data_IF_888385043665
#
_entry.id   IF_888385043665
#
_cell.length_a   1.000
_cell.length_b   1.000
_cell.length_c   1.000
_cell.angle_alpha   90.00
_cell.angle_beta   90.00
_cell.angle_gamma   90.00
#
_symmetry.space_group_name_H-M   'P 1'
#
loop_
_entity.id
_entity.type
_entity.pdbx_description
1 polymer ?
#
# COMPACT_ATOMS: atom_id res chain seq x y z
N UNK A 1 82.49 4.77 4.95
CA UNK A 1 82.17 6.11 4.00
C UNK A 1 80.58 6.28 3.78
N UNK A 2 80.01 6.99 4.26
CA UNK A 2 78.65 7.12 4.20
C UNK A 2 78.89 8.52 4.06
N UNK A 3 77.25 8.71 2.96
CA UNK A 3 76.59 10.00 2.14
C UNK A 3 75.45 9.67 2.63
N UNK A 4 75.01 10.16 3.34
CA UNK A 4 73.59 10.80 3.42
C UNK A 4 72.63 11.77 2.54
N UNK A 5 71.79 11.77 1.75
CA UNK A 5 71.16 12.57 1.05
C UNK A 5 69.54 13.24 1.83
N UNK A 6 69.31 14.13 2.08
CA UNK A 6 68.45 14.62 2.69
C UNK A 6 67.50 15.27 1.81
N UNK A 7 66.25 15.28 1.83
CA UNK A 7 65.22 15.43 1.26
C UNK A 7 64.97 16.88 1.21
N UNK A 8 64.63 17.41 -0.30
CA UNK A 8 64.33 18.77 -0.54
C UNK A 8 62.81 19.55 0.18
N UNK A 9 63.05 20.42 1.10
CA UNK A 9 61.39 21.41 1.88
C UNK A 9 60.64 22.20 0.43
N UNK A 10 59.44 21.46 1.26
CA UNK A 10 58.17 22.23 0.68
C UNK A 10 58.34 23.66 0.66
N UNK A 11 57.99 24.06 -0.65
CA UNK A 11 57.41 25.49 -0.83
C UNK A 11 55.66 26.06 -0.59
N UNK A 12 55.81 27.20 0.92
CA UNK A 12 54.61 27.45 0.87
C UNK A 12 54.24 28.47 0.22
N UNK A 13 53.65 28.33 -0.52
CA UNK A 13 52.36 29.26 -1.33
C UNK A 13 51.01 29.61 -1.02
N UNK A 14 50.88 30.56 -0.06
CA UNK A 14 49.89 31.44 0.01
C UNK A 14 48.80 32.00 -0.92
N UNK A 15 47.61 31.23 -0.46
CA UNK A 15 46.51 31.15 -1.59
C UNK A 15 45.91 32.62 -1.15
N UNK A 16 45.65 33.45 -1.58
CA UNK A 16 44.52 34.30 -1.38
C UNK A 16 43.31 34.53 -0.86
N UNK A 17 42.41 34.70 0.15
CA UNK A 17 41.04 34.96 0.54
C UNK A 17 40.14 35.68 -0.49
N UNK A 18 39.27 35.13 -1.64
CA UNK A 18 38.19 36.01 -1.50
C UNK A 18 37.06 35.62 -1.09
N UNK A 19 36.73 36.68 0.10
CA UNK A 19 35.51 37.19 0.80
C UNK A 19 34.52 37.93 0.12
N UNK A 20 33.14 37.33 -0.61
CA UNK A 20 32.26 37.80 -1.64
C UNK A 20 31.28 37.05 -0.94
N UNK A 21 30.55 37.73 0.42
CA UNK A 21 29.08 37.73 0.99
C UNK A 21 28.51 38.89 -0.46
N UNK A 22 27.67 37.60 -0.98
CA UNK A 22 26.23 38.11 -1.52
C UNK A 22 25.03 38.24 -0.85
N UNK A 23 24.54 38.84 -0.49
CA UNK A 23 23.02 38.99 0.22
C UNK A 23 21.87 39.07 -0.53
N UNK A 24 21.28 38.28 -0.33
CA UNK A 24 19.84 38.24 -1.37
C UNK A 24 19.30 39.52 -0.95
N UNK A 25 18.79 40.66 -2.16
CA UNK A 25 18.24 40.98 -2.50
C UNK A 25 16.22 40.68 -2.39
N UNK A 26 15.92 41.16 -1.40
CA UNK A 26 13.98 40.87 -1.13
C UNK A 26 14.14 42.08 -2.08
N UNK A 27 12.86 41.57 -3.05
CA UNK A 27 12.13 42.71 -4.11
C UNK A 27 11.13 43.37 -3.05
N UNK A 28 11.05 44.57 -2.99
CA UNK A 28 10.33 45.27 -2.00
C UNK A 28 8.60 44.98 -2.87
N UNK A 29 7.43 45.09 -2.09
CA UNK A 29 6.13 44.23 -2.34
C UNK A 29 5.79 45.96 -2.15
N UNK A 30 5.08 46.03 -3.77
CA UNK A 30 3.89 47.28 -3.71
C UNK A 30 3.23 47.07 -3.61
N UNK A 31 2.43 48.03 -2.49
CA UNK A 31 1.18 48.35 -2.35
C UNK A 31 -0.10 48.21 -3.50
N UNK A 32 -0.63 47.01 -3.89
CA UNK A 32 -2.31 47.25 -4.58
C UNK A 32 -3.35 47.06 -4.09
N UNK A 33 -3.82 48.34 -3.76
CA UNK A 33 -5.27 48.36 -2.82
C UNK A 33 -5.76 47.01 -3.71
N UNK A 34 -7.38 46.51 -2.88
CA UNK A 34 -8.37 46.07 -3.57
C UNK A 34 -9.43 46.90 -3.96
N UNK A 35 -9.81 46.78 -5.40
CA UNK A 35 -11.11 47.60 -5.42
C UNK A 35 -11.46 45.83 -5.79
N UNK A 36 -12.56 46.26 -4.73
CA UNK A 36 -13.89 45.30 -4.73
C UNK A 36 -14.95 45.60 -5.71
N UNK A 37 -15.56 45.18 -6.66
CA UNK A 37 -16.61 45.19 -7.46
C UNK A 37 -17.31 44.47 -6.90
N UNK A 38 -18.84 45.25 -6.67
CA UNK A 38 -20.13 45.36 -5.67
C UNK A 38 -20.92 44.75 -6.72
N UNK A 39 -21.51 43.32 -6.71
CA UNK A 39 -22.28 42.41 -7.36
C UNK A 39 -23.45 42.39 -6.83
N UNK A 40 -24.63 42.91 -7.66
CA UNK A 40 -25.90 43.10 -7.64
C UNK A 40 -26.25 41.73 -6.95
N UNK A 41 -26.99 41.50 -5.45
CA UNK A 41 -28.19 40.50 -4.97
C UNK A 41 -28.89 40.39 -5.65
N UNK A 42 -28.91 39.02 -6.57
CA UNK A 42 -29.87 38.13 -7.12
C UNK A 42 -31.21 37.64 -6.10
N UNK A 43 -31.76 37.93 -6.01
CA UNK A 43 -32.76 37.48 -5.03
C UNK A 43 -33.39 36.31 -5.99
N UNK A 44 -32.80 35.06 -5.54
CA UNK A 44 -33.39 33.67 -5.26
C UNK A 44 -34.96 32.96 -5.22
N UNK A 45 -35.26 33.40 -5.26
CA UNK A 45 -37.01 32.81 -5.02
C UNK A 45 -37.03 31.04 -5.06
N UNK A 46 -37.50 30.64 -4.31
CA UNK A 46 -37.14 29.20 -3.95
C UNK A 46 -38.59 28.27 -4.95
N UNK A 47 -38.10 28.05 -5.24
CA UNK A 47 -38.88 26.71 -6.24
C UNK A 47 -40.36 26.27 -5.71
N UNK A 48 -41.46 25.89 -5.86
CA UNK A 48 -42.42 25.24 -5.73
C UNK A 48 -42.65 24.11 -4.98
N UNK A 49 -43.31 23.70 -4.46
CA UNK A 49 -43.45 22.52 -3.39
C UNK A 49 -44.23 21.45 -4.80
N UNK A 50 -44.22 20.59 -4.75
CA UNK A 50 -44.86 19.59 -5.02
C UNK A 50 -45.96 19.23 -4.22
N UNK A 51 -47.26 19.69 -5.26
CA UNK A 51 -48.56 18.94 -4.96
C UNK A 51 -48.73 17.21 -4.86
N UNK A 52 -48.68 17.22 -4.01
CA UNK A 52 -49.02 15.64 -2.63
C UNK A 52 -50.20 15.18 -3.47
N UNK A 53 -49.87 14.35 -4.69
CA UNK A 53 -51.17 13.67 -5.28
C UNK A 53 -51.90 12.70 -4.36
N UNK A 54 -52.85 12.55 -3.93
CA UNK A 54 -53.58 11.68 -2.88
C UNK A 54 -54.14 10.48 -3.92
N UNK A 55 -53.29 9.39 -3.82
CA UNK A 55 -53.51 8.18 -4.70
C UNK A 55 -54.44 7.38 -3.67
N UNK A 56 -56.00 6.75 -4.64
CA UNK A 56 -57.43 6.63 -3.56
C UNK A 56 -56.95 5.02 -3.35
N UNK A 57 -57.46 4.93 -1.78
CA UNK A 57 -57.22 3.69 -1.12
C UNK A 57 -57.78 2.08 -1.81
N UNK A 58 -57.20 1.07 -2.56
CA UNK A 58 -57.23 0.09 -2.83
C UNK A 58 -57.75 -0.81 -2.36
N UNK A 59 -58.99 -1.38 -2.15
CA UNK A 59 -59.24 -2.66 -0.40
C UNK A 59 -58.47 -3.55 -1.32
N UNK A 60 -57.89 -4.73 -0.45
CA UNK A 60 -57.42 -5.94 -0.60
C UNK A 60 -58.20 -6.75 -0.69
N UNK A 61 -58.48 -7.55 -1.77
CA UNK A 61 -59.81 -8.65 -2.30
C UNK A 61 -59.21 -9.67 -1.56
N UNK A 62 -59.79 -10.84 -1.24
CA UNK A 62 -59.25 -12.49 -0.74
C UNK A 62 -58.78 -13.13 -1.91
N UNK A 63 -57.77 -14.05 -1.93
CA UNK A 63 -57.41 -14.71 -2.59
C UNK A 63 -58.23 -16.01 -3.28
N UNK A 64 -58.25 -16.30 -4.48
CA UNK A 64 -58.90 -17.36 -5.05
C UNK A 64 -58.22 -18.83 -4.89
N UNK A 65 -58.29 -19.88 -4.86
CA UNK A 65 -57.23 -21.23 -4.79
C UNK A 65 -57.10 -21.09 -6.12
N UNK A 66 -55.73 -21.79 -7.14
CA UNK A 66 -55.59 -22.21 -8.02
C UNK A 66 -54.59 -23.06 -8.38
N UNK A 67 -54.87 -23.80 -8.61
CA UNK A 67 -54.75 -25.38 -9.25
C UNK A 67 -52.77 -25.36 -8.84
N UNK A 68 -52.22 -26.21 -8.63
CA UNK A 68 -50.73 -26.88 -8.72
C UNK A 68 -50.57 -27.06 -10.40
N UNK A 69 -49.57 -26.69 -10.09
CA UNK A 69 -48.70 -27.09 -11.65
C UNK A 69 -46.84 -27.63 -10.99
N UNK A 70 -47.06 -28.89 -11.34
CA UNK A 70 -45.95 -29.45 -11.20
C UNK A 70 -44.55 -29.10 -12.19
N UNK A 71 -43.18 -29.14 -11.45
CA UNK A 71 -42.06 -29.09 -12.18
C UNK A 71 -41.78 -27.69 -12.57
N UNK A 72 -41.43 -26.76 -11.99
CA UNK A 72 -39.87 -26.11 -12.37
C UNK A 72 -39.12 -25.99 -10.96
N UNK A 73 -38.27 -26.96 -11.86
CA UNK A 73 -36.94 -27.60 -10.71
C UNK A 73 -35.72 -25.63 -10.41
N UNK A 74 -36.59 -25.29 -9.20
CA UNK A 74 -35.41 -24.46 -9.04
C UNK A 74 -34.65 -25.12 -8.56
N UNK A 75 -33.12 -24.58 -9.74
CA UNK A 75 -31.84 -25.11 -8.58
C UNK A 75 -31.40 -23.72 -8.11
N UNK A 76 -32.08 -24.27 -7.08
CA UNK A 76 -31.20 -23.89 -5.27
C UNK A 76 -30.15 -23.30 -5.76
N UNK A 77 -29.40 -22.60 -5.59
CA UNK A 77 -27.69 -21.90 -5.44
C UNK A 77 -27.34 -23.35 -4.75
N UNK A 78 -26.47 -23.63 -5.48
CA UNK A 78 -25.58 -24.72 -4.70
C UNK A 78 -25.23 -23.97 -3.34
N UNK A 79 -25.66 -24.63 -1.89
CA UNK A 79 -25.42 -24.35 -0.65
C UNK A 79 -23.55 -24.36 -0.44
N UNK A 80 -22.75 -23.58 -0.69
CA UNK A 80 -21.33 -23.26 -0.57
C UNK A 80 -21.21 -24.37 0.52
N UNK A 81 -20.36 -25.46 -0.16
CA UNK A 81 -20.00 -26.64 1.25
C UNK A 81 -19.46 -25.98 2.40
N UNK A 82 -19.79 -26.47 3.64
CA UNK A 82 -19.38 -26.00 4.88
C UNK A 82 -17.51 -25.88 4.87
N UNK A 83 -17.07 -25.25 5.06
CA UNK A 83 -15.48 -24.28 5.01
C UNK A 83 -14.68 -25.34 5.99
N UNK A 84 -15.28 -26.15 6.75
CA UNK A 84 -14.37 -26.77 7.82
C UNK A 84 -13.49 -28.03 7.49
N UNK A 85 -13.15 -27.39 6.30
CA UNK A 85 -11.36 -28.22 5.52
C UNK A 85 -10.63 -27.58 5.18
N UNK A 86 -10.93 -26.29 4.85
CA UNK A 86 -10.11 -25.47 4.44
C UNK A 86 -8.67 -24.99 5.23
N UNK A 87 -7.12 -24.93 4.86
CA UNK A 87 -6.38 -24.55 5.27
C UNK A 87 -6.09 -23.24 5.19
N UNK A 88 -5.54 -22.67 6.35
CA UNK A 88 -5.37 -21.41 6.09
C UNK A 88 -4.64 -20.61 4.75
N UNK A 89 -3.71 -21.21 4.52
CA UNK A 89 -3.30 -20.94 3.02
C UNK A 89 -4.35 -20.66 2.10
N UNK A 90 -5.23 -21.72 2.03
CA UNK A 90 -6.04 -22.08 0.54
C UNK A 90 -7.48 -20.93 1.26
N UNK A 91 -7.85 -20.55 2.34
CA UNK A 91 -8.69 -19.10 3.16
C UNK A 91 -7.61 -17.96 2.44
N UNK A 92 -6.48 -18.10 2.62
CA UNK A 92 -5.89 -16.73 2.40
C UNK A 92 -6.08 -16.65 0.47
N UNK A 93 -5.61 -17.67 -0.06
CA UNK A 93 -5.64 -17.58 -1.65
C UNK A 93 -7.32 -17.11 -1.80
N UNK A 94 -8.13 -17.66 -1.79
CA UNK A 94 -9.29 -17.35 -2.28
C UNK A 94 -9.93 -16.25 -1.66
N UNK A 95 -9.71 -15.60 -0.04
CA UNK A 95 -10.62 -14.54 0.33
C UNK A 95 -9.85 -13.77 0.08
N UNK A 96 -8.56 -13.54 -0.01
CA UNK A 96 -7.26 -12.21 -0.46
C UNK A 96 -6.82 -11.77 0.77
N UNK A 97 -6.39 -10.73 1.02
CA UNK A 97 -6.17 -9.55 2.01
C UNK A 97 -7.01 -9.17 2.93
N UNK A 98 -8.67 -9.54 2.31
CA UNK A 98 -9.69 -9.26 3.17
C UNK A 98 -9.45 -7.32 3.49
N UNK A 99 -8.94 -6.87 2.43
CA UNK A 99 -8.91 -5.19 2.27
C UNK A 99 -10.29 -4.66 2.81
N UNK A 100 -11.38 -5.01 2.39
CA UNK A 100 -12.50 -4.62 2.38
C UNK A 100 -13.18 -4.37 3.71
N UNK A 101 -12.95 -5.60 4.47
CA UNK A 101 -13.49 -5.63 5.87
C UNK A 101 -12.28 -4.99 6.97
N UNK A 102 -11.48 -4.64 6.39
CA UNK A 102 -10.11 -4.20 7.69
C UNK A 102 -9.73 -3.07 7.11
N UNK A 103 -9.90 -2.68 6.66
CA UNK A 103 -9.63 -1.32 5.02
C UNK A 103 -10.57 -0.26 6.11
N UNK A 104 -9.55 0.93 6.07
CA UNK A 104 -10.23 2.19 6.63
C UNK A 104 -9.47 3.41 5.33
N UNK A 105 -10.95 4.05 4.77
CA UNK A 105 -11.21 4.87 3.81
C UNK A 105 -10.93 4.18 1.99
N UNK A 106 -10.49 5.00 1.32
CA UNK A 106 -10.39 4.50 0.36
C UNK A 106 -9.37 4.49 -0.93
N UNK A 107 -8.21 4.04 -0.14
CA UNK A 107 -6.84 4.66 -1.03
C UNK A 107 -6.19 3.09 0.31
N UNK A 108 -5.59 2.10 -0.61
CA UNK A 108 -5.02 1.07 -0.41
C UNK A 108 -3.62 0.95 -1.13
N UNK A 109 -2.51 0.79 -0.51
CA UNK A 109 -1.11 0.30 -0.89
C UNK A 109 -1.06 -0.92 -0.32
N UNK A 110 -0.47 -2.08 -1.22
CA UNK A 110 -0.15 -3.43 -1.47
C UNK A 110 1.34 -3.62 -1.05
N UNK A 111 2.32 -3.64 -0.08
CA UNK A 111 3.47 -3.66 0.12
C UNK A 111 4.04 -5.30 0.17
N UNK A 112 4.51 -5.94 -0.63
CA UNK A 112 4.48 -7.25 -0.55
C UNK A 112 6.42 -8.14 -1.03
N UNK A 113 6.57 -8.71 -0.07
CA UNK A 113 7.99 -9.17 -0.13
C UNK A 113 7.60 -10.24 -1.23
N UNK A 114 8.95 -10.12 -2.04
CA UNK A 114 9.60 -10.80 -3.14
C UNK A 114 10.85 -11.51 -2.90
N UNK A 115 11.18 -11.50 -1.67
CA UNK A 115 12.40 -11.77 -1.10
C UNK A 115 13.05 -13.46 -1.97
N UNK A 116 14.04 -14.12 -1.89
CA UNK A 116 13.80 -15.02 -2.29
C UNK A 116 13.81 -16.04 -1.50
N UNK A 117 13.37 -15.80 -0.30
CA UNK A 117 12.38 -17.28 0.54
C UNK A 117 11.00 -17.00 0.16
N UNK A 118 10.38 -15.83 -0.52
CA UNK A 118 9.31 -16.28 -1.40
C UNK A 118 8.93 -17.21 -2.43
N UNK A 119 10.31 -18.02 -2.66
CA UNK A 119 10.31 -19.22 -3.99
C UNK A 119 10.05 -20.36 -2.77
N UNK A 120 10.06 -20.60 -1.54
CA UNK A 120 9.71 -21.62 -0.92
C UNK A 120 8.22 -21.72 -1.12
N UNK A 121 7.50 -23.00 -0.62
CA UNK A 121 6.26 -23.25 -1.01
C UNK A 121 5.58 -22.41 -1.57
N UNK A 122 5.70 -21.99 -2.77
CA UNK A 122 4.94 -21.32 -3.55
C UNK A 122 4.67 -19.71 -2.83
N UNK A 123 5.39 -19.21 -2.41
CA UNK A 123 4.31 -18.36 -1.06
C UNK A 123 4.16 -17.04 -1.92
N UNK A 124 5.36 -16.86 -2.73
CA UNK A 124 5.11 -15.60 -3.92
C UNK A 124 3.42 -15.73 -4.81
N UNK A 125 3.19 -17.10 -5.07
CA UNK A 125 2.41 -17.43 -6.09
C UNK A 125 0.72 -17.23 -4.93
N UNK A 126 1.02 -17.74 -3.82
CA UNK A 126 0.07 -17.64 -2.83
C UNK A 126 -0.10 -15.94 -2.76
N UNK A 127 0.86 -15.48 -2.49
CA UNK A 127 0.37 -13.75 -2.48
C UNK A 127 0.04 -13.02 -3.75
N UNK A 128 0.37 -13.60 -4.60
CA UNK A 128 -0.53 -13.13 -6.00
C UNK A 128 -1.94 -13.43 -6.00
N UNK A 129 -2.14 -14.66 -5.82
CA UNK A 129 -3.53 -15.04 -6.23
C UNK A 129 -4.34 -14.55 -5.08
N UNK A 130 -3.85 -14.08 -3.55
CA UNK A 130 -4.62 -13.55 -2.74
C UNK A 130 -4.62 -11.86 -3.05
N UNK A 131 -3.63 -11.55 -3.40
CA UNK A 131 -3.72 -10.02 -3.92
C UNK A 131 -4.99 -9.91 -5.61
N UNK A 132 -4.72 -10.69 -6.74
CA UNK A 132 -5.85 -10.83 -7.11
C UNK A 132 -7.17 -11.21 -6.98
N UNK A 133 -7.72 -11.57 -6.29
CA UNK A 133 -8.75 -11.61 -5.43
C UNK A 133 -9.28 -10.42 -4.70
N UNK A 134 -8.49 -10.06 -4.03
CA UNK A 134 -8.44 -8.71 -3.48
C UNK A 134 -8.75 -7.87 -4.23
N UNK A 135 -8.05 -7.29 -5.37
CA UNK A 135 -8.40 -6.23 -6.75
C UNK A 135 -9.94 -6.63 -6.90
N UNK A 136 -10.20 -8.08 -7.30
CA UNK A 136 -11.23 -8.31 -8.03
C UNK A 136 -12.41 -7.83 -7.00
N UNK A 137 -12.22 -7.80 -5.91
CA UNK A 137 -13.53 -7.11 -4.83
C UNK A 137 -13.36 -5.91 -4.52
N UNK A 138 -12.55 -5.09 -5.03
CA UNK A 138 -12.58 -3.39 -4.50
C UNK A 138 -13.35 -3.18 -4.82
N UNK A 139 -14.11 -2.02 -4.73
CA UNK A 139 -15.22 -1.35 -4.87
C UNK A 139 -15.00 -0.63 -5.83
N UNK A 140 -15.17 -0.27 -7.39
CA UNK A 140 -14.41 0.56 -8.58
C UNK A 140 -14.08 2.01 -8.21
N UNK A 141 -14.51 2.68 -6.69
CA UNK A 141 -14.48 3.85 -5.82
C UNK A 141 -13.07 4.00 -5.38
N UNK A 142 -12.91 2.48 -4.95
CA UNK A 142 -11.47 2.34 -4.46
C UNK A 142 -10.45 2.83 -5.36
N UNK A 143 -9.07 2.94 -4.43
CA UNK A 143 -8.15 3.35 -5.12
C UNK A 143 -6.80 2.38 -4.86
N UNK A 144 -5.64 1.72 -5.50
CA UNK A 144 -4.87 1.31 -5.16
C UNK A 144 -3.57 1.66 -5.96
N UNK A 145 -2.57 0.80 -4.94
CA UNK A 145 -1.05 1.04 -5.76
C UNK A 145 -0.36 -0.52 -5.13
N UNK A 146 0.75 -0.74 -5.60
CA UNK A 146 1.18 -2.27 -5.33
C UNK A 146 2.56 -1.61 -5.19
N UNK A 147 3.36 -1.91 -4.33
CA UNK A 147 5.16 -2.19 -4.27
C UNK A 147 5.24 -3.73 -3.85
N UNK A 148 6.46 -4.51 -4.91
CA UNK A 148 6.53 -5.53 -4.58
C UNK A 148 8.70 -4.80 -3.92
N UNK A 149 8.62 -5.37 -2.72
CA UNK A 149 10.18 -5.03 -2.59
C UNK A 149 11.47 -6.35 -2.25
N UNK A 150 12.20 -6.33 -1.90
CA UNK A 150 13.39 -6.93 -1.85
C UNK A 150 14.50 -6.15 -1.52
N UNK A 151 15.63 -6.43 -2.24
CA UNK A 151 16.89 -5.40 -1.86
C UNK A 151 16.88 -3.90 -2.56
N UNK A 152 15.98 -4.09 -3.73
CA UNK A 152 14.70 -3.11 -3.86
C UNK A 152 13.84 -3.10 -4.34
N UNK A 153 12.84 -1.81 -4.61
CA UNK A 153 11.73 -1.72 -4.44
C UNK A 153 11.02 -1.40 -5.81
N UNK A 154 10.26 -2.30 -6.06
CA UNK A 154 9.39 -2.46 -7.46
C UNK A 154 7.62 -2.10 -7.45
N UNK A 155 7.50 -0.54 -8.02
CA UNK A 155 6.11 0.06 -7.89
C UNK A 155 5.43 -0.26 -9.19
N UNK A 156 4.27 -0.13 -9.29
CA UNK A 156 3.37 0.07 -10.33
C UNK A 156 4.04 1.21 -10.97
N UNK A 157 4.16 1.61 -12.60
CA UNK A 157 4.81 2.72 -13.52
C UNK A 157 4.15 3.89 -13.01
N UNK A 158 2.69 3.42 -13.23
CA UNK A 158 1.60 4.79 -13.02
C UNK A 158 2.36 6.20 -11.85
N UNK A 159 3.38 5.59 -10.87
CA UNK A 159 3.47 5.99 -10.31
C UNK A 159 2.51 7.06 -8.95
N UNK A 160 0.63 6.94 -9.00
CA UNK A 160 0.25 7.03 -8.26
C UNK A 160 -1.10 6.29 -8.38
N UNK A 161 -1.89 6.49 -6.99
CA UNK A 161 -3.15 5.18 -6.95
C UNK A 161 -4.22 5.30 -8.27
N UNK A 162 -4.76 3.76 -8.26
CA UNK A 162 -5.60 3.72 -9.23
C UNK A 162 -6.86 3.10 -8.79
N UNK A 163 -7.70 3.94 -9.31
CA UNK A 163 -9.03 3.25 -9.17
C UNK A 163 -9.47 1.68 -9.65
N UNK A 164 -9.95 1.07 -8.86
CA UNK A 164 -9.90 -0.27 -9.03
C UNK A 164 -10.97 -0.58 -10.51
N UNK A 165 -11.10 0.15 -10.86
CA UNK A 165 -11.78 -0.37 -11.99
C UNK A 165 -11.34 -1.47 -12.71
N UNK A 166 -12.22 -2.57 -13.66
CA UNK A 166 -11.95 -3.74 -14.12
C UNK A 166 -10.92 -3.30 -15.05
N UNK A 167 -10.83 -2.79 -16.20
CA UNK A 167 -9.90 -2.40 -16.45
C UNK A 167 -8.26 -2.51 -15.96
N UNK A 168 -8.08 -1.66 -14.67
CA UNK A 168 -7.14 -0.96 -14.20
C UNK A 168 -6.35 -2.40 -13.61
N UNK A 169 -7.62 -3.09 -12.73
CA UNK A 169 -7.35 -4.24 -12.31
C UNK A 169 -6.66 -5.59 -13.28
N UNK A 170 -7.38 -5.78 -14.22
CA UNK A 170 -6.97 -7.11 -15.19
C UNK A 170 -5.50 -6.12 -15.76
N UNK A 171 -5.15 -4.57 -16.14
CA UNK A 171 -3.67 -4.42 -16.65
C UNK A 171 -2.63 -4.77 -14.93
N UNK A 172 -3.12 -4.82 -14.11
CA UNK A 172 -2.11 -4.40 -12.78
C UNK A 172 -2.04 -6.27 -12.42
N UNK A 173 -2.73 -7.11 -12.74
CA UNK A 173 -2.72 -8.25 -12.65
C UNK A 173 -1.73 -9.12 -13.88
N UNK A 174 -1.79 -8.42 -15.09
CA UNK A 174 -0.48 -8.63 -15.93
C UNK A 174 0.48 -8.23 -15.39
N UNK A 175 0.56 -7.31 -14.87
CA UNK A 175 1.87 -6.86 -14.14
C UNK A 175 2.93 -7.56 -13.03
N UNK A 176 1.82 -7.84 -11.95
CA UNK A 176 1.87 -8.65 -10.81
C UNK A 176 2.16 -10.23 -11.07
N UNK A 177 1.89 -10.81 -12.24
CA UNK A 177 2.17 -12.01 -12.19
C UNK A 177 3.49 -12.25 -12.89
N UNK A 178 4.27 -11.09 -13.55
CA UNK A 178 5.86 -11.26 -14.33
C UNK A 178 6.52 -10.93 -12.88
N UNK A 179 6.27 -10.58 -11.83
CA UNK A 179 6.86 -10.76 -10.11
C UNK A 179 7.77 -11.97 -10.10
N UNK A 180 9.12 -11.82 -9.64
CA UNK A 180 9.63 -13.50 -8.95
C UNK A 180 10.05 -13.07 -8.24
N UNK A 181 10.56 -14.06 -7.48
CA UNK A 181 11.56 -14.07 -6.08
C UNK A 181 13.27 -13.71 -6.35
N UNK A 182 13.43 -12.76 -5.23
CA UNK A 182 15.01 -12.37 -5.63
C UNK A 182 15.27 -11.76 -4.38
N UNK A 183 16.40 -11.21 -4.17
CA UNK A 183 17.53 -10.30 -3.09
C UNK A 183 16.72 -10.81 -1.84
N UNK A 184 16.72 -9.95 -1.12
CA UNK A 184 16.80 -9.83 0.59
C UNK A 184 15.78 -8.96 0.86
N UNK A 185 15.38 -8.84 1.83
CA UNK A 185 13.93 -8.26 2.87
C UNK A 185 13.85 -6.93 2.92
N UNK A 186 14.00 -6.10 2.26
CA UNK A 186 13.88 -4.78 2.68
C UNK A 186 12.82 -3.59 2.23
N UNK A 187 11.78 -3.65 2.93
CA UNK A 187 10.70 -2.85 2.96
C UNK A 187 10.53 -0.85 2.78
N UNK A 188 11.45 -0.99 3.31
CA UNK A 188 11.84 0.47 3.62
C UNK A 188 11.86 2.02 2.74
N UNK A 189 12.16 1.72 1.36
CA UNK A 189 11.93 2.35 0.16
C UNK A 189 10.44 2.17 -0.19
N UNK A 190 9.55 1.44 -0.17
CA UNK A 190 8.12 0.95 -0.31
C UNK A 190 7.31 1.99 0.85
N UNK A 191 7.74 1.79 2.17
CA UNK A 191 7.12 2.43 2.78
C UNK A 191 7.44 3.92 2.51
N UNK A 192 8.66 4.63 2.69
CA UNK A 192 8.83 5.78 2.15
C UNK A 192 8.25 6.47 0.95
N UNK A 193 8.27 5.60 -0.13
CA UNK A 193 7.36 6.13 -1.15
C UNK A 193 5.53 6.32 -0.40
N UNK A 194 5.48 5.21 -0.44
CA UNK A 194 3.87 5.12 0.39
C UNK A 194 3.40 5.93 1.41
N UNK A 195 4.02 6.36 2.26
CA UNK A 195 3.59 8.12 3.07
C UNK A 195 3.97 8.92 2.16
N UNK A 196 5.26 9.32 1.37
CA UNK A 196 5.62 10.61 0.92
C UNK A 196 4.32 10.78 -0.36
N UNK A 197 4.71 10.11 -1.20
CA UNK A 197 4.17 10.36 -2.52
C UNK A 197 2.37 9.82 -2.61
N UNK A 198 1.78 8.40 -2.19
CA UNK A 198 0.98 8.12 -2.23
C UNK A 198 -0.05 8.73 -1.17
N UNK A 199 0.27 8.34 0.06
CA UNK A 199 -0.65 8.94 1.30
C UNK A 199 -2.35 8.28 1.63
N UNK A 200 -1.52 6.76 1.47
CA UNK A 200 -2.98 5.85 1.36
C UNK A 200 -3.85 6.15 2.91
N UNK A 201 -4.75 5.75 2.81
CA UNK A 201 -5.71 5.02 4.03
C UNK A 201 -5.26 4.32 5.18
N UNK A 202 -4.49 2.75 3.73
CA UNK A 202 -4.15 1.83 5.01
C UNK A 202 -3.15 1.03 4.00
N UNK A 203 -2.53 0.62 4.30
CA UNK A 203 -1.27 -0.37 3.96
C UNK A 203 -1.30 -1.78 4.49
N UNK A 204 -1.36 -2.46 3.68
CA UNK A 204 -0.69 -3.89 4.00
C UNK A 204 0.67 -4.18 3.37
N UNK A 205 0.81 -4.73 4.47
CA UNK A 205 2.70 -5.40 4.26
C UNK A 205 3.20 -6.65 4.48
N UNK A 206 3.07 -7.50 3.56
CA UNK A 206 3.13 -9.06 3.86
C UNK A 206 4.99 -9.30 3.51
N UNK A 207 5.28 -10.12 4.84
CA UNK A 207 6.62 -10.41 4.59
C UNK A 207 6.54 -12.14 5.16
N UNK A 208 7.39 -13.08 4.51
CA UNK A 208 7.55 -14.46 5.15
C UNK A 208 9.23 -14.47 5.60
N UNK A 209 9.76 -13.54 6.32
CA UNK A 209 10.90 -13.77 6.91
C UNK A 209 11.02 -12.04 7.76
N UNK A 210 12.98 -11.78 8.46
CA UNK A 210 12.89 -11.06 9.38
C UNK A 210 13.90 -10.14 8.12
N UNK A 211 13.33 -8.73 8.52
CA UNK A 211 13.69 -7.76 7.89
C UNK A 211 15.29 -7.60 7.81
N UNK A 212 16.11 -7.37 6.67
CA UNK A 212 17.20 -7.34 6.77
C UNK A 212 17.67 -6.03 7.35
N UNK A 213 18.71 -6.06 8.46
CA UNK A 213 19.71 -5.05 8.87
C UNK A 213 20.95 -4.53 8.43
N UNK A 214 20.89 -5.23 7.37
CA UNK A 214 21.88 -4.24 6.16
C UNK A 214 21.37 -4.13 4.91
N UNK A 215 22.49 -2.91 4.55
CA UNK A 215 21.56 -2.79 2.97
C UNK A 215 22.89 -3.06 1.89
N UNK A 216 23.35 -3.18 0.79
CA UNK A 216 24.77 -3.30 0.00
C UNK A 216 24.43 -1.81 -0.82
N UNK A 217 25.71 -1.43 -0.47
CA UNK A 217 25.80 0.07 -1.51
C UNK A 217 26.80 -0.08 -2.11
N UNK A 218 26.66 0.46 -3.27
CA UNK A 218 27.75 0.48 -4.32
C UNK A 218 28.65 2.07 -3.97
N UNK A 219 29.66 2.26 -3.55
CA UNK A 219 30.63 3.21 -3.88
C UNK A 219 31.74 3.04 -4.51
N UNK A 220 31.64 3.45 -5.96
CA UNK A 220 32.42 3.39 -6.76
C UNK A 220 32.55 1.61 -7.36
N UNK A 221 34.44 1.07 -7.02
CA UNK A 221 34.33 0.20 -7.32
C UNK A 221 34.46 -1.26 -6.26
N UNK A 222 33.97 -0.43 -4.82
CA UNK A 222 33.70 -1.05 -3.96
C UNK A 222 32.18 -1.35 -3.35
N UNK A 223 32.16 -2.74 -2.58
CA UNK A 223 30.64 -3.23 -2.22
C UNK A 223 30.62 -2.57 -0.38
N UNK A 224 29.89 -2.30 0.22
CA UNK A 224 30.00 -2.24 1.27
C UNK A 224 28.76 -2.36 2.03
N UNK A 225 28.50 -3.28 3.04
CA UNK A 225 27.22 -3.12 3.82
C UNK A 225 26.85 -1.80 5.19
N UNK A 226 25.70 -1.56 4.52
CA UNK A 226 25.13 0.05 5.61
C UNK A 226 24.38 -1.16 6.48
N UNK A 227 24.35 -0.17 7.77
CA UNK A 227 23.33 -0.86 9.07
C UNK A 227 22.42 -0.19 8.43
N UNK A 228 20.90 -0.92 8.72
CA UNK A 228 19.85 0.14 8.44
C UNK A 228 18.60 0.26 9.73
N UNK A 229 18.02 1.61 9.74
CA UNK A 229 17.40 1.26 11.24
C UNK A 229 16.32 0.37 10.81
N UNK A 230 15.67 -0.39 12.44
CA UNK A 230 14.62 -0.99 11.88
C UNK A 230 13.05 -0.70 11.43
N UNK A 231 12.80 -1.28 10.99
CA UNK A 231 11.30 -0.97 9.60
C UNK A 231 10.53 -0.59 10.75
N UNK A 232 10.08 -0.73 11.87
CA UNK A 232 9.16 -0.17 12.61
C UNK A 232 9.66 0.81 13.19
N UNK A 233 11.03 1.35 13.72
CA UNK A 233 11.60 2.59 13.82
C UNK A 233 11.17 3.73 12.32
N UNK A 234 11.17 3.39 11.67
CA UNK A 234 10.72 3.60 9.99
C UNK A 234 9.48 4.11 10.02
N UNK A 235 8.80 3.37 10.17
CA UNK A 235 7.14 3.30 10.24
C UNK A 235 6.64 4.49 11.51
N UNK A 236 6.96 4.75 12.55
CA UNK A 236 7.45 5.39 13.63
C UNK A 236 7.19 7.20 13.26
N UNK A 237 8.09 6.90 12.38
CA UNK A 237 8.32 8.08 12.17
C UNK A 237 7.95 8.46 11.04
N UNK A 238 7.05 7.97 10.27
CA UNK A 238 6.11 8.32 8.71
C UNK A 238 4.61 7.97 9.18
N UNK A 239 4.80 7.98 10.17
CA UNK A 239 3.00 7.44 10.80
C UNK A 239 3.39 7.85 12.16
N UNK A 240 3.47 8.94 12.91
CA UNK A 240 3.57 9.73 14.25
C UNK A 240 2.19 9.89 14.89
N UNK A 241 1.41 9.85 14.08
CA UNK A 241 -0.34 9.83 14.32
C UNK A 241 -1.04 9.16 14.62
N UNK A 242 -0.20 7.39 13.83
CA UNK A 242 -1.42 6.76 13.45
C UNK A 242 -2.14 6.77 12.47
N UNK A 243 -1.83 8.01 11.91
CA UNK A 243 -3.56 8.31 10.90
C UNK A 243 -3.71 7.79 9.65
N UNK A 244 -2.57 6.74 9.26
CA UNK A 244 -2.29 5.32 8.43
C UNK A 244 -2.59 4.08 8.86
N UNK A 245 -3.90 3.24 8.52
CA UNK A 245 -3.58 1.63 9.07
C UNK A 245 -2.68 1.07 8.42
N UNK A 246 -2.38 0.49 9.08
CA UNK A 246 -1.26 -0.53 8.62
C UNK A 246 -1.48 -2.12 9.33
N UNK A 247 -1.91 -3.00 8.40
CA UNK A 247 -2.33 -4.18 8.72
C UNK A 247 -0.82 -4.92 7.86
N UNK A 248 -0.52 -6.10 8.92
CA UNK A 248 0.63 -7.02 8.37
C UNK A 248 0.02 -8.45 8.24
N UNK A 249 0.94 -9.36 7.20
CA UNK A 249 0.99 -10.82 6.83
C UNK A 249 1.97 -11.05 7.19
N UNK A 250 2.37 -11.88 8.18
CA UNK A 250 3.56 -12.67 8.06
C UNK A 250 3.29 -14.09 7.47
N UNK A 251 4.07 -14.55 6.84
CA UNK A 251 3.80 -15.93 5.41
C UNK A 251 4.97 -16.70 5.61
N UNK A 252 5.02 -17.52 7.13
CA UNK A 252 6.19 -18.63 6.63
C UNK A 252 5.41 -20.00 7.36
N UNK A 253 6.63 -20.94 7.59
CA UNK A 253 5.85 -22.49 7.98
C UNK A 253 5.63 -22.42 9.50
N UNK A 254 6.63 -21.40 9.97
CA UNK A 254 6.36 -20.98 11.61
C UNK A 254 6.59 -19.55 12.07
N UNK A 255 5.76 -19.00 13.01
CA UNK A 255 5.21 -17.73 13.40
C UNK A 255 6.83 -17.28 14.07
N UNK A 256 7.65 -17.97 14.18
CA UNK A 256 9.28 -17.75 14.85
C UNK A 256 9.78 -17.41 13.56
N UNK A 257 9.77 -17.72 12.08
CA UNK A 257 10.13 -17.39 11.27
C UNK A 257 10.25 -15.69 10.43
N UNK A 258 9.19 -15.53 10.75
CA UNK A 258 8.95 -13.96 10.52
C UNK A 258 9.47 -12.68 11.34
N UNK A 259 9.51 -11.95 10.84
CA UNK A 259 10.19 -10.68 11.94
C UNK A 259 9.04 -9.98 13.09
N UNK A 260 9.17 -10.42 13.92
CA UNK A 260 8.64 -9.70 15.53
C UNK A 260 7.99 -8.73 15.83
N UNK A 261 8.71 -7.51 14.66
CA UNK A 261 8.13 -6.07 14.51
C UNK A 261 6.48 -6.08 13.93
N UNK A 262 5.96 -7.22 13.12
CA UNK A 262 5.33 -7.13 12.42
C UNK A 262 3.83 -7.10 13.00
N UNK A 263 3.70 -7.86 14.24
CA UNK A 263 2.62 -7.72 15.29
C UNK A 263 2.79 -6.37 16.09
N UNK A 264 3.75 -5.21 16.15
CA UNK A 264 4.23 -4.34 16.82
C UNK A 264 3.42 -3.11 15.55
N UNK A 265 4.10 -3.32 14.46
CA UNK A 265 3.42 -2.54 13.58
C UNK A 265 1.90 -2.32 13.48
N UNK A 266 1.72 -3.70 13.07
CA UNK A 266 0.04 -3.65 13.38
C UNK A 266 -0.98 -3.23 14.55
N UNK A 267 -0.35 -2.95 15.58
CA UNK A 267 -1.23 -2.71 16.78
C UNK A 267 -0.77 -1.64 16.82
N UNK A 268 0.42 -0.79 16.58
CA UNK A 268 0.69 0.46 17.13
C UNK A 268 -0.06 1.81 15.63
N UNK A 269 -0.58 0.79 14.92
CA UNK A 269 -1.24 1.32 13.53
C UNK A 269 -2.35 1.29 13.04
N UNK A 270 -3.30 0.89 14.33
CA UNK A 270 -4.36 0.27 14.10
C UNK A 270 -4.94 -0.47 13.11
N UNK A 271 -4.46 -1.21 13.02
CA UNK A 271 -4.48 -2.87 11.67
C UNK A 271 -4.16 -4.15 12.67
N UNK A 272 -4.49 -4.90 11.69
CA UNK A 272 -4.47 -6.31 12.42
C UNK A 272 -3.62 -7.03 12.08
N UNK A 273 -2.77 -7.80 12.36
CA UNK A 273 -1.63 -9.14 12.28
C UNK A 273 -2.41 -10.01 11.73
N UNK A 274 -1.86 -11.07 10.77
CA UNK A 274 -2.29 -12.32 10.32
C UNK A 274 -1.27 -13.12 10.43
N UNK A 275 -1.17 -14.04 10.62
CA UNK A 275 0.03 -15.16 10.13
C UNK A 275 -0.87 -16.08 9.68
N UNK A 276 -0.09 -16.47 8.37
CA UNK A 276 -0.43 -17.86 7.52
C UNK A 276 0.43 -18.80 7.30
N UNK A 277 0.24 -19.90 7.86
CA UNK A 277 1.02 -21.09 7.63
C UNK A 277 1.72 -21.25 6.36
N UNK A 278 2.52 -21.80 5.70
CA UNK A 278 2.76 -21.62 4.08
C UNK A 278 3.05 -23.20 3.55
N UNK A 279 3.19 -23.84 5.01
CA UNK A 279 3.41 -25.33 4.51
C UNK A 279 2.00 -26.17 5.40
N UNK A 280 1.35 -27.27 4.72
CA UNK A 280 0.17 -27.43 5.26
C UNK A 280 0.60 -29.04 4.25
N UNK A 281 1.16 -29.48 5.16
CA UNK A 281 1.56 -31.27 4.54
C UNK A 281 0.60 -32.30 5.43
#
# INVERSE_FOLDING_TARGET
MTSASQPPRASNRLAPSINRSVEPRVPSVRDVSPTSPTQPLVEVTPPPSPERVVQPLVRPQPPTPTATNPLLTETQPEAAEPEENQTPLEVFRTRGFEATAEGKGDDYVFIIDKSKSMSDDRRLIAAKEALARTLEKLEPNKRFYIFFFSDDTVGMKEGRLLEATSANVEHTQRWVSRMSPEGFTDPRDALVESFGKLKPSTIWLLSDGKFSPFKRVKRGNRTQMVGLRPVYKVIQKLNPTGAVRINTIGFADSEQDVDDSLKAIAKENDGTYRFIKSNER
#
